data_IF_970426004632
#
_entry.id   IF_970426004632
#
_cell.length_a   1.000
_cell.length_b   1.000
_cell.length_c   1.000
_cell.angle_alpha   90.00
_cell.angle_beta   90.00
_cell.angle_gamma   90.00
#
_symmetry.space_group_name_H-M   'P 1'
#
loop_
_entity.id
_entity.type
_entity.pdbx_description
1 polymer ?
#
# COMPACT_ATOMS: atom_id res chain seq x y z
N UNK A 1 -7.53 -0.31 16.75
CA UNK A 1 -7.50 0.87 16.19
C UNK A 1 -6.43 0.28 14.99
N UNK A 2 -6.86 0.78 13.64
CA UNK A 2 -6.35 0.79 12.29
C UNK A 2 -5.23 1.99 11.82
N UNK A 3 -4.13 1.24 11.22
CA UNK A 3 -3.18 2.39 11.17
C UNK A 3 -3.41 2.39 9.00
N UNK A 4 -3.88 3.13 8.88
CA UNK A 4 -3.82 3.23 7.36
C UNK A 4 -2.77 3.95 6.36
N UNK A 5 -1.76 3.42 5.99
CA UNK A 5 -0.84 3.61 5.05
C UNK A 5 -1.16 3.49 3.81
N UNK A 6 -0.89 4.63 2.94
CA UNK A 6 -0.66 4.86 1.51
C UNK A 6 0.38 4.17 1.00
N UNK A 7 -0.05 3.47 -0.17
CA UNK A 7 1.24 2.69 -0.74
C UNK A 7 2.28 3.82 -1.93
N UNK A 8 3.35 4.22 -1.84
CA UNK A 8 3.71 4.43 -2.88
C UNK A 8 4.06 3.10 -4.02
N UNK A 9 3.82 3.52 -5.32
CA UNK A 9 4.25 2.63 -6.01
C UNK A 9 3.84 2.97 -7.80
N UNK A 10 4.44 2.59 -9.10
CA UNK A 10 3.97 2.79 -10.37
C UNK A 10 3.73 1.84 -10.98
N UNK A 11 2.40 1.44 -10.56
CA UNK A 11 1.55 0.29 -10.97
C UNK A 11 1.61 -1.34 -11.20
N UNK A 12 3.57 -0.86 -11.34
CA UNK A 12 4.19 -2.49 -11.73
C UNK A 12 5.00 -3.08 -9.83
N UNK A 13 5.31 -1.83 -9.65
CA UNK A 13 6.20 -1.99 -8.17
C UNK A 13 6.25 -1.33 -6.85
N UNK A 14 5.54 -1.79 -5.96
CA UNK A 14 5.76 -0.98 -4.87
C UNK A 14 7.36 -0.70 -4.09
N UNK A 15 7.40 0.98 -3.97
CA UNK A 15 8.55 0.94 -3.72
C UNK A 15 8.71 0.85 -2.18
N UNK A 16 9.99 1.18 -1.78
CA UNK A 16 10.85 0.93 -0.21
C UNK A 16 10.09 1.89 0.20
N UNK A 17 9.74 3.19 -0.07
CA UNK A 17 9.61 3.48 0.85
C UNK A 17 8.09 3.58 1.81
N UNK A 18 7.39 2.75 1.31
CA UNK A 18 6.28 1.95 1.48
C UNK A 18 6.42 1.37 3.07
N UNK A 19 7.58 0.38 2.63
CA UNK A 19 8.12 -0.77 3.54
C UNK A 19 8.37 -0.02 4.90
N UNK A 20 9.09 1.21 4.73
CA UNK A 20 9.57 2.01 5.94
C UNK A 20 8.30 2.70 6.96
N UNK A 21 7.22 3.30 6.08
CA UNK A 21 6.22 3.16 6.31
C UNK A 21 5.30 2.47 7.35
N UNK A 22 5.37 0.88 6.73
CA UNK A 22 4.90 -0.13 7.37
C UNK A 22 5.78 -0.64 8.48
N UNK A 23 6.87 -0.24 8.66
CA UNK A 23 7.60 -0.91 10.04
C UNK A 23 7.37 0.28 10.60
N UNK A 24 7.03 1.78 10.67
CA UNK A 24 7.32 2.95 11.87
C UNK A 24 5.26 2.16 11.71
N UNK A 25 4.67 2.32 11.07
CA UNK A 25 3.42 1.52 11.59
C UNK A 25 3.09 1.05 12.68
N UNK A 26 3.90 -0.21 12.50
CA UNK A 26 3.56 -1.25 13.22
C UNK A 26 5.15 -1.06 14.51
N UNK A 27 5.11 -0.04 14.73
CA UNK A 27 6.14 0.44 15.88
C UNK A 27 4.56 1.34 16.68
N UNK A 28 4.44 1.84 16.00
CA UNK A 28 2.85 2.81 16.75
C UNK A 28 1.92 1.41 17.48
N UNK A 29 1.98 0.28 16.83
CA UNK A 29 1.36 -0.86 16.94
C UNK A 29 -0.56 -0.49 16.47
N UNK A 30 -1.12 -1.76 16.71
CA UNK A 30 -2.69 -1.86 15.82
C UNK A 30 -2.34 -2.59 14.66
N UNK A 31 -3.44 -2.44 13.86
CA UNK A 31 -3.54 -3.24 12.15
C UNK A 31 -2.89 -2.20 11.88
N UNK A 32 -1.98 -2.60 10.51
CA UNK A 32 -1.86 -1.72 9.31
C UNK A 32 -2.32 -2.43 8.36
N UNK A 33 -3.06 -1.36 7.70
CA UNK A 33 -4.24 -1.78 6.55
C UNK A 33 -3.11 -1.25 5.50
N UNK A 34 -3.11 -1.20 4.69
CA UNK A 34 -2.63 -0.69 2.82
C UNK A 34 -3.15 -0.21 2.09
N UNK A 35 -3.55 0.70 1.84
CA UNK A 35 -4.09 1.04 0.46
C UNK A 35 -3.38 1.25 -0.97
N UNK A 36 -3.59 0.83 -1.68
CA UNK A 36 -2.93 0.54 -3.56
C UNK A 36 -4.06 0.91 -4.07
N UNK A 37 -3.34 2.31 -4.89
CA UNK A 37 -4.56 3.43 -5.04
C UNK A 37 -3.48 3.55 -6.65
N UNK A 38 -4.31 2.82 -8.20
CA UNK A 38 -3.23 2.66 -9.70
C UNK A 38 -4.55 2.52 -10.48
N UNK A 39 -4.06 2.52 -11.44
CA UNK A 39 -4.74 2.01 -12.79
C UNK A 39 -3.23 0.25 -13.47
N UNK A 40 -4.66 -0.81 -13.22
CA UNK A 40 -3.60 -1.67 -13.64
C UNK A 40 -2.74 -2.47 -12.09
N UNK A 41 -2.95 -1.74 -11.27
CA UNK A 41 -2.28 -1.80 -9.80
C UNK A 41 -2.18 -3.63 -8.97
N UNK A 42 -3.05 -4.19 -9.76
CA UNK A 42 -2.95 -5.88 -9.06
C UNK A 42 -1.77 -6.22 -8.58
N UNK A 43 -0.64 -6.07 -9.57
CA UNK A 43 0.16 -7.17 -9.58
C UNK A 43 0.82 -6.31 -7.97
N UNK A 44 0.99 -4.46 -7.79
CA UNK A 44 1.15 -3.95 -6.70
C UNK A 44 0.77 -4.78 -5.47
N UNK A 45 -0.78 -4.83 -5.51
CA UNK A 45 -1.20 -5.21 -4.41
C UNK A 45 -0.86 -6.50 -3.92
N UNK A 46 -1.05 -7.49 -4.61
CA UNK A 46 -0.47 -9.20 -4.53
C UNK A 46 0.85 -8.79 -3.37
N UNK A 47 1.76 -8.12 -4.48
CA UNK A 47 3.13 -7.73 -3.67
C UNK A 47 2.74 -7.47 -2.13
N UNK A 48 2.00 -5.86 -2.31
CA UNK A 48 2.18 -5.72 -0.83
C UNK A 48 0.73 -6.67 0.19
N UNK A 49 0.30 -7.49 -0.02
CA UNK A 49 0.00 -8.66 0.99
C UNK A 49 1.08 -9.35 1.18
N UNK A 50 2.07 -9.88 0.77
CA UNK A 50 3.00 -10.14 1.15
C UNK A 50 4.48 -10.04 1.99
N UNK A 51 3.83 -7.97 2.40
CA UNK A 51 4.68 -7.43 3.06
C UNK A 51 4.64 -7.65 4.89
N UNK A 52 5.30 -8.19 5.34
CA UNK A 52 5.28 -8.39 6.98
C UNK A 52 4.69 -7.23 7.58
N UNK A 53 3.80 -7.38 8.29
CA UNK A 53 2.99 -6.30 9.36
C UNK A 53 1.97 -5.97 8.79
N UNK A 54 1.76 -5.76 7.40
CA UNK A 54 0.61 -5.52 6.62
C UNK A 54 -0.66 -6.10 6.98
N UNK A 55 -1.70 -6.19 7.79
CA UNK A 55 -3.30 -6.82 8.19
C UNK A 55 -4.17 -7.16 6.71
N UNK A 56 -4.35 -6.16 6.29
CA UNK A 56 -5.33 -6.31 5.06
C UNK A 56 -4.51 -4.87 3.93
N UNK A 57 -4.92 -5.94 2.77
CA UNK A 57 -4.77 -4.65 1.67
C UNK A 57 -6.01 -4.28 1.11
N UNK A 58 -5.87 -3.01 0.79
CA UNK A 58 -7.03 -2.22 0.08
C UNK A 58 -6.93 -2.06 -1.34
N UNK A 59 -7.12 -2.34 -2.50
CA UNK A 59 -6.97 -1.94 -3.55
C UNK A 59 -7.95 -1.05 -4.18
N UNK A 60 -7.22 0.07 -4.48
CA UNK A 60 -8.51 1.29 -5.73
C UNK A 60 -7.84 0.77 -6.95
N UNK A 61 -8.68 0.14 -8.02
CA UNK A 61 -7.77 -0.41 -9.23
C UNK A 61 -8.75 0.83 -10.10
N UNK A 62 -8.29 2.15 -10.36
CA UNK A 62 -9.73 2.46 -11.75
C UNK A 62 -8.31 3.22 -12.98
N UNK A 63 -8.93 4.31 -13.80
CA UNK A 63 -7.85 4.87 -14.56
C UNK A 63 -8.32 6.66 -14.13
N UNK A 64 -8.82 6.60 -13.03
CA UNK A 64 -8.52 7.72 -12.44
C UNK A 64 -7.54 7.89 -11.53
N UNK A 65 -6.87 6.97 -11.32
CA UNK A 65 -5.44 6.53 -10.13
C UNK A 65 -4.29 6.50 -11.06
N UNK A 66 -4.72 6.90 -12.36
CA UNK A 66 -3.17 6.55 -13.25
C UNK A 66 -2.37 7.28 -13.43
N UNK A 67 -2.52 8.82 -12.50
CA UNK A 67 -1.35 9.17 -12.00
C UNK A 67 -1.37 9.55 -10.68
N UNK A 68 -0.41 9.68 -10.00
CA UNK A 68 -0.24 9.65 -8.60
C UNK A 68 -1.06 10.66 -7.98
N UNK A 69 -1.34 10.85 -6.54
CA UNK A 69 -1.44 11.45 -5.93
C UNK A 69 -0.79 13.03 -5.84
N UNK A 70 -0.74 14.17 -6.34
CA UNK A 70 -0.33 14.85 -6.73
C UNK A 70 -0.68 16.39 -5.39
#
# INVERSE_FOLDING_TARGET
MAILVIAEHDNAALKAATLNAVTAAAKIGGDVHLLVAGSGAQAVATAAAAVSGVSKVLLADDAAYEHALA
#
